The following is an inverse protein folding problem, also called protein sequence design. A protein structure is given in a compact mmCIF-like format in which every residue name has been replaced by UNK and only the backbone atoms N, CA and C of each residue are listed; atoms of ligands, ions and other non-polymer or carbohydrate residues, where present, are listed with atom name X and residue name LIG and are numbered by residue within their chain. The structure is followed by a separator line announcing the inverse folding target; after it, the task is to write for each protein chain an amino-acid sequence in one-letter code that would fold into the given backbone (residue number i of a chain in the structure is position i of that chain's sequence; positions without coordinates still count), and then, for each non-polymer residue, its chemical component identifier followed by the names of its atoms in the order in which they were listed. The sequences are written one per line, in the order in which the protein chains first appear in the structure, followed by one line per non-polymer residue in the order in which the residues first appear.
data_IF_577536876350
#
_entry.id   IF_577536876350
#
_cell.length_a   1.000
_cell.length_b   1.000
_cell.length_c   1.000
_cell.angle_alpha   90.00
_cell.angle_beta   90.00
_cell.angle_gamma   90.00
#
_symmetry.space_group_name_H-M   'P 1'
#
loop_
_entity.id
_entity.type
_entity.pdbx_description
1 polymer ?
#
# COMPACT_ATOMS: atom_id res chain seq x y z
N UNK A 1 30.16 -5.51 3.72
CA UNK A 1 28.96 -4.98 4.69
C UNK A 1 27.31 -5.72 5.08
N UNK A 2 27.29 -6.28 4.34
CA UNK A 2 26.31 -7.28 4.52
C UNK A 2 26.87 -7.87 5.77
N UNK A 3 28.28 -8.05 5.68
CA UNK A 3 29.04 -8.88 6.66
C UNK A 3 28.60 -8.53 8.34
N UNK A 4 28.41 -6.67 8.39
CA UNK A 4 27.99 -6.33 9.66
C UNK A 4 26.69 -6.49 9.72
N UNK A 5 25.75 -6.33 9.00
CA UNK A 5 24.47 -6.41 9.49
C UNK A 5 24.20 -7.93 9.53
N UNK A 6 24.80 -9.18 8.83
CA UNK A 6 24.65 -10.33 9.14
C UNK A 6 25.54 -10.81 10.62
N UNK A 7 26.47 -9.92 11.07
CA UNK A 7 26.88 -10.26 12.24
C UNK A 7 26.32 -10.24 13.12
N UNK A 8 26.17 -8.35 12.89
CA UNK A 8 24.99 -7.96 14.59
C UNK A 8 24.25 -9.07 14.72
N UNK A 9 23.18 -9.60 13.37
CA UNK A 9 21.90 -10.65 13.62
C UNK A 9 22.22 -11.96 14.36
N UNK A 10 23.51 -12.42 13.67
CA UNK A 10 23.77 -13.73 14.39
C UNK A 10 24.14 -13.35 15.49
N UNK A 11 24.69 -12.41 16.09
CA UNK A 11 25.14 -12.02 17.59
C UNK A 11 23.75 -11.84 18.37
N UNK A 12 22.50 -10.97 18.02
CA UNK A 12 20.97 -11.16 18.65
C UNK A 12 20.71 -12.53 18.31
N UNK A 13 21.20 -13.36 17.24
CA UNK A 13 20.40 -14.95 17.52
C UNK A 13 20.98 -15.92 18.31
N UNK A 14 22.47 -15.40 18.81
CA UNK A 14 23.01 -16.02 19.72
C UNK A 14 22.75 -15.87 21.03
N UNK A 15 22.13 -14.67 21.19
CA UNK A 15 21.78 -14.30 22.62
C UNK A 15 20.55 -14.48 22.79
N UNK A 16 19.43 -14.41 21.76
CA UNK A 16 18.51 -14.97 21.76
C UNK A 16 18.37 -16.56 22.65
N UNK A 17 19.46 -17.09 22.58
CA UNK A 17 19.29 -19.14 22.08
C UNK A 17 19.73 -19.29 24.02
N UNK A 18 20.87 -18.07 24.22
CA UNK A 18 22.07 -18.43 25.33
C UNK A 18 21.62 -17.91 26.44
N UNK A 19 20.80 -16.65 26.47
CA UNK A 19 20.65 -16.33 27.85
C UNK A 19 18.74 -16.22 28.10
N UNK A 20 18.68 -16.47 29.62
CA UNK A 20 17.51 -16.51 29.79
C UNK A 20 17.42 -14.98 30.35
N UNK A 21 16.16 -13.94 30.02
CA UNK A 21 16.22 -12.67 29.99
C UNK A 21 14.87 -12.89 31.25
N UNK A 22 15.00 -13.88 32.14
CA UNK A 22 14.05 -13.96 33.54
C UNK A 22 14.40 -12.55 34.84
N UNK A 23 15.37 -12.33 34.75
CA UNK A 23 15.94 -11.17 35.74
C UNK A 23 16.07 -10.10 35.18
N UNK A 24 15.55 -8.98 35.77
CA UNK A 24 15.43 -7.36 36.19
C UNK A 24 16.33 -6.86 35.14
N UNK A 25 17.71 -7.07 36.16
CA UNK A 25 18.82 -6.39 35.17
C UNK A 25 19.81 -6.94 34.24
N UNK A 26 19.25 -8.03 33.99
CA UNK A 26 19.62 -8.61 32.53
C UNK A 26 18.62 -8.31 31.85
N UNK A 27 17.31 -7.53 31.84
CA UNK A 27 16.40 -6.94 30.66
C UNK A 27 16.98 -5.91 30.50
N UNK A 28 17.33 -4.79 31.64
CA UNK A 28 18.13 -3.37 31.68
C UNK A 28 19.67 -3.39 31.16
N UNK A 29 20.28 -4.53 30.97
CA UNK A 29 21.53 -4.72 29.99
C UNK A 29 21.09 -4.53 29.20
N UNK A 30 20.14 -5.86 28.61
CA UNK A 30 19.80 -6.29 27.15
C UNK A 30 19.73 -5.00 26.12
N UNK A 31 18.15 -3.97 27.17
CA UNK A 31 17.72 -2.94 26.33
C UNK A 31 19.18 -1.88 26.05
N UNK A 32 19.69 -2.21 27.53
CA UNK A 32 21.30 -1.27 26.72
C UNK A 32 22.12 -1.04 25.36
N UNK A 33 22.27 -2.69 25.51
CA UNK A 33 23.18 -3.13 24.29
C UNK A 33 22.24 -3.14 23.22
N UNK A 34 20.84 -3.31 23.20
CA UNK A 34 20.19 -3.17 21.72
C UNK A 34 19.91 -1.40 21.49
N UNK A 35 19.87 -0.75 22.69
CA UNK A 35 19.45 0.76 22.60
C UNK A 35 20.85 1.29 22.11
N UNK A 36 22.22 0.92 21.97
CA UNK A 36 23.49 1.05 21.67
C UNK A 36 23.36 0.87 20.32
N UNK A 37 23.05 -0.11 19.72
CA UNK A 37 23.13 -0.43 18.36
C UNK A 37 21.52 0.34 17.84
N UNK A 38 20.76 0.56 18.15
CA UNK A 38 20.06 1.28 17.23
C UNK A 38 20.78 3.27 16.94
N UNK A 39 21.29 3.31 18.59
CA UNK A 39 22.09 4.81 18.14
C UNK A 39 23.09 4.56 17.43
N UNK A 40 23.94 3.62 16.58
CA UNK A 40 24.96 3.64 16.35
C UNK A 40 24.42 3.43 14.89
N UNK A 41 23.04 2.66 14.68
CA UNK A 41 23.05 2.24 13.40
C UNK A 41 22.02 3.92 12.53
N UNK A 42 22.32 4.92 13.28
CA UNK A 42 22.21 6.28 12.72
C UNK A 42 23.44 6.85 11.98
N UNK A 43 24.29 6.34 12.32
CA UNK A 43 25.93 7.30 12.57
C UNK A 43 26.31 6.43 11.03
N UNK A 44 25.36 5.40 10.63
CA UNK A 44 25.67 5.06 9.20
C UNK A 44 25.65 5.59 8.40
N UNK A 45 26.44 5.71 7.65
CA UNK A 45 25.93 6.62 5.98
C UNK A 45 24.53 5.58 5.29
N UNK A 46 23.75 6.94 4.67
CA UNK A 46 22.56 6.43 4.00
C UNK A 46 22.23 6.00 3.26
N UNK A 47 23.55 5.12 2.05
CA UNK A 47 24.01 3.81 1.41
C UNK A 47 23.45 2.67 2.20
N UNK A 48 23.16 2.91 3.35
CA UNK A 48 23.25 1.01 3.87
C UNK A 48 22.37 1.17 4.27
N UNK A 49 21.97 -0.48 4.92
CA UNK A 49 20.96 -1.54 5.55
C UNK A 49 20.76 -0.70 6.82
N UNK A 50 20.87 0.29 7.41
CA UNK A 50 20.59 1.00 8.61
C UNK A 50 19.02 0.95 9.07
N UNK A 51 18.10 1.07 7.68
CA UNK A 51 16.79 0.66 8.75
C UNK A 51 16.48 -0.83 8.60
N UNK A 52 17.87 -1.47 8.08
CA UNK A 52 16.88 -3.03 8.29
C UNK A 52 17.67 -3.58 9.23
N UNK A 53 18.98 -3.17 10.06
CA UNK A 53 19.62 -2.95 11.74
C UNK A 53 18.63 -2.61 12.68
N UNK A 54 17.75 -1.22 12.11
CA UNK A 54 16.91 -0.74 13.17
C UNK A 54 15.74 -1.65 13.50
N UNK A 55 14.95 -2.37 12.12
CA UNK A 55 14.04 -3.45 12.16
C UNK A 55 14.47 -4.05 13.21
N UNK A 56 15.43 -4.95 13.09
CA UNK A 56 16.40 -6.23 13.55
C UNK A 56 16.24 -6.08 15.10
N UNK A 57 17.00 -5.02 15.20
CA UNK A 57 16.84 -4.66 17.32
C UNK A 57 15.59 -4.19 17.62
N UNK A 58 14.95 -3.98 17.24
CA UNK A 58 13.44 -3.58 17.55
C UNK A 58 12.70 -4.48 17.68
N UNK A 59 12.76 -5.60 16.46
CA UNK A 59 11.77 -7.05 16.29
C UNK A 59 12.48 -7.78 17.63
N UNK A 60 14.30 -7.63 17.95
CA UNK A 60 14.58 -8.45 18.83
C UNK A 60 14.22 -7.92 20.13
N UNK A 61 13.87 -6.46 20.52
CA UNK A 61 13.43 -5.91 21.68
C UNK A 61 12.07 -6.38 22.07
N UNK A 62 11.17 -6.08 21.25
CA UNK A 62 9.43 -6.50 21.46
C UNK A 62 9.40 -8.04 21.59
N UNK A 63 10.57 -9.23 21.07
CA UNK A 63 10.00 -9.98 21.44
C UNK A 63 10.59 -10.92 22.91
N UNK A 64 11.51 -10.18 22.97
CA UNK A 64 12.13 -10.53 25.01
C UNK A 64 11.68 -9.83 25.70
N UNK A 65 12.08 -8.79 25.41
CA UNK A 65 11.31 -7.74 26.49
C UNK A 65 9.64 -7.59 26.98
N UNK A 66 9.36 -8.64 28.30
CA UNK A 66 7.87 -8.13 28.28
C UNK A 66 8.12 -6.89 28.80
N UNK A 67 7.00 -5.84 28.43
CA UNK A 67 6.89 -4.99 28.86
C UNK A 67 7.95 -3.90 28.63
N UNK A 68 8.18 -3.65 27.45
CA UNK A 68 9.42 -3.04 26.57
C UNK A 68 8.57 -0.76 27.23
N UNK A 69 9.70 -0.45 27.79
CA UNK A 69 9.15 0.95 28.21
C UNK A 69 9.33 1.84 27.02
N UNK A 70 8.22 2.59 26.49
CA UNK A 70 7.97 3.29 25.64
C UNK A 70 9.27 4.40 25.51
N UNK A 71 9.99 4.50 26.68
CA UNK A 71 10.45 5.62 27.03
C UNK A 71 11.93 5.45 26.44
N UNK A 72 12.17 4.35 26.33
CA UNK A 72 13.58 3.21 25.76
C UNK A 72 13.11 3.72 23.97
N UNK A 73 11.98 2.81 23.79
CA UNK A 73 12.11 3.49 22.40
C UNK A 73 11.98 4.35 21.55
N UNK A 74 11.42 5.20 21.97
CA UNK A 74 11.42 7.00 21.64
C UNK A 74 12.85 7.60 21.91
N UNK A 75 13.94 6.98 22.97
CA UNK A 75 15.01 7.85 23.54
C UNK A 75 15.92 7.26 22.37
N UNK A 76 15.59 6.08 21.66
CA UNK A 76 16.20 5.82 20.43
C UNK A 76 16.05 6.25 19.41
N UNK A 77 15.23 7.13 19.12
CA UNK A 77 14.32 7.78 17.73
C UNK A 77 13.67 6.83 17.37
N UNK A 78 12.84 5.80 17.57
CA UNK A 78 12.13 5.03 16.99
C UNK A 78 10.82 5.58 16.52
N UNK A 79 11.16 6.10 15.19
CA UNK A 79 9.55 6.32 14.91
C UNK A 79 7.95 5.42 14.94
N UNK A 80 6.97 5.72 15.09
CA UNK A 80 5.75 4.86 15.54
C UNK A 80 5.77 4.20 13.93
N UNK A 81 6.45 4.15 12.94
CA UNK A 81 5.87 3.74 11.51
C UNK A 81 7.15 2.87 11.67
N UNK A 82 8.01 2.98 12.22
CA UNK A 82 9.60 1.67 12.70
C UNK A 82 8.71 0.70 12.95
N UNK A 83 8.27 1.18 14.04
CA UNK A 83 7.42 0.23 15.32
C UNK A 83 6.68 -0.95 14.52
N UNK A 84 5.63 0.15 14.40
CA UNK A 84 4.27 -0.43 13.23
C UNK A 84 4.63 -1.19 12.17
N UNK A 85 5.95 -1.38 11.32
CA UNK A 85 6.76 -2.04 10.47
C UNK A 85 7.11 -3.09 11.20
N UNK A 86 7.43 -2.98 11.97
CA UNK A 86 8.03 -4.42 12.79
C UNK A 86 6.81 -4.91 13.25
N UNK A 87 5.67 -4.92 13.86
CA UNK A 87 4.88 -5.18 14.07
C UNK A 87 4.03 -5.82 12.75
N UNK A 88 4.12 -5.32 12.03
CA UNK A 88 3.43 -5.84 10.71
C UNK A 88 4.31 -7.36 9.81
N UNK A 89 5.61 -7.03 10.25
CA UNK A 89 6.89 -8.43 9.83
C UNK A 89 6.40 -9.66 10.94
N UNK A 90 5.91 -8.90 12.19
CA UNK A 90 6.09 -10.17 13.23
C UNK A 90 4.51 -10.57 13.41
N UNK A 91 3.66 -9.93 12.80
CA UNK A 91 2.26 -10.96 12.57
C UNK A 91 1.84 -11.21 11.80
N UNK A 92 2.88 -10.97 10.06
CA UNK A 92 2.66 -11.84 8.80
C UNK A 92 1.63 -12.84 8.97
N UNK A 93 2.53 -13.39 8.90
CA UNK A 93 2.84 -14.68 8.76
C UNK A 93 1.59 -15.73 10.29
N UNK A 94 0.73 -15.08 11.48
CA UNK A 94 0.21 -15.51 11.81
C UNK A 94 -1.12 -15.66 11.22
N UNK A 95 -2.15 -17.14 11.54
CA UNK A 95 -3.58 -17.12 10.99
C UNK A 95 -4.43 -16.62 11.80
N UNK A 96 -4.61 -15.71 12.71
CA UNK A 96 -5.58 -15.45 13.37
C UNK A 96 -5.06 -14.05 13.96
N UNK A 97 -5.69 -13.05 13.88
CA UNK A 97 -5.89 -11.74 14.17
C UNK A 97 -6.79 -11.07 14.29
N UNK A 98 -6.29 -11.20 15.81
CA UNK A 98 -7.80 -10.07 17.00
C UNK A 98 -7.30 -8.28 17.29
N UNK A 99 -7.68 -7.69 16.27
CA UNK A 99 -7.92 -6.75 16.38
C UNK A 99 -8.47 -5.63 17.59
N UNK A 100 -8.41 -6.51 18.84
CA UNK A 100 -9.01 -5.95 20.06
C UNK A 100 -7.81 -4.95 20.82
N UNK A 101 -8.55 -3.78 21.21
CA UNK A 101 -7.80 -2.86 21.90
C UNK A 101 -8.20 -2.92 23.31
N UNK A 102 -7.80 -2.60 24.30
CA UNK A 102 -8.00 -2.33 25.58
C UNK A 102 -8.57 -0.91 26.23
N UNK A 103 -9.50 -1.18 26.96
CA UNK A 103 -9.94 0.34 27.17
C UNK A 103 -9.25 1.65 27.64
N UNK A 104 -8.11 1.85 27.86
CA UNK A 104 -7.09 2.57 28.11
C UNK A 104 -5.77 2.10 27.51
N UNK A 105 -5.70 2.25 26.05
CA UNK A 105 -4.53 1.27 25.56
C UNK A 105 -3.25 2.49 25.28
N UNK A 106 -1.92 2.27 26.07
CA UNK A 106 -1.02 2.44 26.04
C UNK A 106 -0.48 3.14 24.14
N UNK A 107 0.61 3.61 24.09
CA UNK A 107 1.26 4.17 22.36
C UNK A 107 1.51 2.99 21.73
N UNK A 108 1.96 1.90 22.21
CA UNK A 108 2.46 0.18 21.77
C UNK A 108 1.39 -0.06 21.65
N UNK A 109 0.08 -0.10 22.43
CA UNK A 109 -0.87 -1.47 22.51
C UNK A 109 -1.80 -0.75 20.94
N UNK A 110 -2.24 0.84 21.22
CA UNK A 110 -2.10 1.69 19.83
C UNK A 110 -1.51 0.91 18.32
N UNK A 111 -0.20 0.93 18.82
CA UNK A 111 0.37 0.58 17.17
C UNK A 111 0.36 -0.87 16.80
N UNK A 112 0.40 -1.48 17.95
CA UNK A 112 -0.16 -2.96 17.46
C UNK A 112 -1.38 -2.98 17.30
N UNK A 113 -2.59 -2.64 17.76
CA UNK A 113 -3.80 -2.58 17.09
C UNK A 113 -3.94 -1.94 15.55
N UNK A 114 -3.35 -0.95 15.25
CA UNK A 114 -2.90 -0.74 13.95
C UNK A 114 -2.48 -1.41 13.00
N UNK A 115 -1.17 -2.24 13.51
CA UNK A 115 -0.60 -3.66 12.36
C UNK A 115 -1.09 -4.53 12.19
N UNK A 116 -1.83 -4.84 13.25
CA UNK A 116 -2.93 -6.20 13.07
C UNK A 116 -3.75 -5.63 12.38
N UNK A 117 -4.50 -4.74 12.32
CA UNK A 117 -5.66 -4.41 11.04
C UNK A 117 -4.92 -3.80 10.07
N UNK A 118 -3.90 -3.58 9.77
CA UNK A 118 -3.02 -3.65 8.34
C UNK A 118 -2.64 -4.98 7.93
N UNK A 119 -2.38 -5.91 8.96
CA UNK A 119 -2.10 -6.63 8.53
C UNK A 119 -3.09 -7.09 7.82
N UNK A 120 -4.40 -7.43 8.66
CA UNK A 120 -6.12 -8.36 8.30
C UNK A 120 -6.15 -8.08 7.26
N UNK A 121 -6.32 -6.30 6.74
CA UNK A 121 -6.68 -5.85 5.54
C UNK A 121 -5.96 -6.20 4.37
N UNK A 122 -4.51 -6.57 4.40
CA UNK A 122 -3.05 -6.95 3.62
C UNK A 122 -3.58 -8.24 3.40
N UNK A 123 -4.38 -9.21 3.72
CA UNK A 123 -4.81 -10.30 3.00
C UNK A 123 -5.89 -10.41 2.65
N UNK A 124 -6.89 -9.47 3.35
CA UNK A 124 -8.11 -9.32 2.52
C UNK A 124 -7.64 -8.21 0.72
N UNK A 125 -6.88 -7.50 0.77
CA UNK A 125 -6.78 -6.97 -0.37
C UNK A 125 -5.61 -8.01 -1.35
N UNK A 126 -5.00 -8.97 -0.57
CA UNK A 126 -4.37 -10.50 -1.48
C UNK A 126 -5.49 -10.89 -2.04
N UNK A 127 -6.61 -11.33 -1.23
CA UNK A 127 -7.88 -12.18 -1.32
C UNK A 127 -8.47 -11.80 -2.79
N UNK A 128 -8.56 -10.46 -2.43
CA UNK A 128 -9.58 -9.26 -3.31
C UNK A 128 -9.26 -9.28 -4.49
N UNK A 129 -7.38 -9.13 -5.05
CA UNK A 129 -6.67 -9.07 -5.76
C UNK A 129 -6.10 -10.30 -6.48
N UNK A 130 -6.67 -11.43 -6.16
CA UNK A 130 -6.52 -12.59 -6.63
C UNK A 130 -7.48 -12.69 -7.96
N UNK A 131 -6.82 -12.82 -9.54
CA UNK A 131 -7.37 -12.97 -10.39
C UNK A 131 -8.82 -14.54 -9.77
N UNK A 132 -9.63 -13.97 -10.10
CA UNK A 132 -10.93 -14.83 -9.97
C UNK A 132 -11.71 -14.91 -11.10
N UNK A 133 -12.76 -15.89 -11.57
CA UNK A 133 -13.58 -15.96 -12.33
C UNK A 133 -14.57 -14.97 -12.04
N UNK A 134 -15.59 -15.20 -13.34
CA UNK A 134 -16.98 -13.95 -12.90
C UNK A 134 -17.95 -14.34 -11.74
N UNK A 135 -17.90 -15.93 -11.60
CA UNK A 135 -18.81 -16.72 -10.78
C UNK A 135 -17.88 -16.42 -9.52
N UNK A 136 -16.79 -16.24 -8.84
CA UNK A 136 -16.59 -16.05 -7.67
C UNK A 136 -16.67 -14.44 -7.17
N UNK A 137 -16.91 -13.56 -8.03
CA UNK A 137 -17.21 -12.20 -7.62
C UNK A 137 -18.67 -12.07 -7.24
N UNK A 138 -19.52 -13.49 -7.69
CA UNK A 138 -20.58 -13.66 -6.73
C UNK A 138 -20.98 -14.11 -5.65
N UNK A 139 -20.61 -15.01 -5.22
CA UNK A 139 -20.36 -15.97 -4.65
C UNK A 139 -20.35 -15.18 -2.99
N UNK A 140 -21.17 -16.14 -1.74
CA UNK A 140 -21.02 -16.08 -0.59
C UNK A 140 -19.62 -15.36 -0.22
N UNK A 141 -18.47 -16.78 -0.35
CA UNK A 141 -16.88 -15.53 0.06
C UNK A 141 -16.74 -14.22 -0.16
N UNK A 142 -17.52 -14.15 -1.47
CA UNK A 142 -16.78 -12.68 -1.79
C UNK A 142 -17.92 -11.65 -1.64
N UNK A 143 -18.93 -11.82 -1.02
CA UNK A 143 -19.57 -11.09 -0.02
C UNK A 143 -19.29 -10.72 1.32
N UNK A 144 -19.11 -12.08 2.06
CA UNK A 144 -17.97 -11.92 3.23
C UNK A 144 -16.55 -11.13 3.45
N UNK A 145 -16.15 -11.72 2.51
CA UNK A 145 -14.98 -10.67 2.18
C UNK A 145 -14.91 -9.05 1.86
N UNK A 146 -15.93 -8.96 1.30
CA UNK A 146 -16.38 -7.38 1.37
C UNK A 146 -16.80 -6.87 2.40
N UNK A 147 -17.65 -7.56 3.44
CA UNK A 147 -18.28 -7.21 4.75
C UNK A 147 -16.81 -6.96 5.27
N UNK A 148 -16.14 -7.83 5.56
CA UNK A 148 -14.72 -8.31 6.40
C UNK A 148 -14.53 -6.94 6.35
N UNK A 149 -13.68 -6.77 4.78
CA UNK A 149 -13.27 -5.18 4.30
C UNK A 149 -13.63 -4.00 5.28
N UNK A 150 -15.23 -4.16 4.75
CA UNK A 150 -16.07 -2.96 5.54
C UNK A 150 -16.03 -2.43 6.77
N UNK A 151 -15.78 -3.90 7.24
CA UNK A 151 -15.99 -3.61 8.59
C UNK A 151 -14.54 -3.10 9.78
N UNK A 152 -13.09 -3.79 8.83
CA UNK A 152 -12.14 -3.43 9.29
C UNK A 152 -11.48 -1.47 8.74
N UNK A 153 -12.12 -1.94 7.62
CA UNK A 153 -11.88 -0.18 6.84
C UNK A 153 -12.82 0.96 8.58
N UNK A 154 -13.99 0.53 9.37
CA UNK A 154 -14.78 1.27 9.32
C UNK A 154 -14.03 1.12 11.31
N UNK A 155 -12.77 0.21 11.56
CA UNK A 155 -12.64 0.15 12.55
C UNK A 155 -12.05 1.23 13.84
N UNK A 156 -12.00 2.60 12.94
CA UNK A 156 -11.30 3.50 13.92
C UNK A 156 -12.82 4.14 14.56
N UNK A 157 -13.53 4.38 13.80
CA UNK A 157 -14.97 4.69 14.15
C UNK A 157 -15.47 3.61 15.33
N UNK A 158 -15.83 2.51 15.19
CA UNK A 158 -16.18 2.14 16.39
C UNK A 158 -15.31 2.03 17.47
N UNK A 159 -13.71 2.37 17.44
CA UNK A 159 -13.24 2.37 18.73
C UNK A 159 -12.33 3.83 18.96
N UNK A 160 -13.25 4.96 18.51
CA UNK A 160 -13.00 6.57 19.01
C UNK A 160 -12.92 6.54 19.98
N UNK A 161 -14.09 5.92 21.32
CA UNK A 161 -13.33 6.34 22.63
C UNK A 161 -12.02 5.98 23.18
N UNK A 162 -11.55 4.48 22.43
CA UNK A 162 -10.33 3.98 23.18
C UNK A 162 -8.83 4.85 22.47
N UNK A 163 -9.05 5.55 21.71
CA UNK A 163 -8.21 5.96 20.07
C UNK A 163 -8.28 7.35 20.56
N UNK A 164 -9.15 8.03 20.92
CA UNK A 164 -8.96 9.81 20.83
C UNK A 164 -9.53 10.38 20.20
N UNK A 165 -9.38 11.94 20.08
CA UNK A 165 -9.87 12.92 19.07
C UNK A 165 -9.43 12.35 17.43
N UNK A 166 -8.21 11.72 17.47
CA UNK A 166 -7.77 11.87 16.02
C UNK A 166 -7.76 10.52 15.43
N UNK A 167 -8.78 9.80 15.85
CA UNK A 167 -9.28 8.47 15.25
C UNK A 167 -9.57 9.03 13.81
N UNK A 168 -10.72 10.18 13.75
CA UNK A 168 -11.35 10.05 12.39
C UNK A 168 -9.73 10.70 10.82
N UNK A 169 -9.06 11.07 11.74
CA UNK A 169 -8.08 11.27 11.09
C UNK A 169 -7.08 10.25 10.59
N UNK A 170 -6.93 8.89 11.89
CA UNK A 170 -6.37 7.68 11.57
C UNK A 170 -7.18 6.82 10.48
N UNK A 171 -8.50 7.33 10.29
CA UNK A 171 -9.11 6.19 9.64
C UNK A 171 -9.70 6.89 8.25
N UNK A 172 -9.33 8.11 8.06
CA UNK A 172 -8.61 8.87 6.41
C UNK A 172 -7.36 7.99 6.23
N UNK A 173 -6.34 8.19 6.89
CA UNK A 173 -5.40 7.63 6.57
C UNK A 173 -5.02 5.87 6.14
N UNK A 174 -5.83 5.56 7.17
CA UNK A 174 -6.34 4.03 6.40
C UNK A 174 -6.72 3.46 4.84
N UNK A 175 -7.65 4.43 4.79
CA UNK A 175 -8.61 4.51 3.62
C UNK A 175 -7.69 5.00 2.34
N UNK A 176 -6.83 5.95 2.44
CA UNK A 176 -5.82 6.37 1.76
C UNK A 176 -4.84 5.06 2.05
N UNK A 177 -4.60 4.42 2.83
CA UNK A 177 -3.32 3.28 2.71
C UNK A 177 -4.12 2.32 1.80
N UNK A 178 -5.28 1.57 2.07
CA UNK A 178 -5.96 0.77 1.52
C UNK A 178 -6.30 0.89 0.28
N UNK A 179 -6.31 2.11 -0.67
CA UNK A 179 -6.29 1.89 -1.82
C UNK A 179 -5.28 2.43 -2.55
N UNK A 180 -4.34 2.61 -1.74
CA UNK A 180 -2.53 2.45 -2.45
C UNK A 180 -2.29 1.32 -2.59
N UNK A 181 -2.72 0.38 -1.70
CA UNK A 181 -2.60 -1.19 -1.57
C UNK A 181 -2.94 -2.18 -2.74
N UNK A 182 -4.27 -1.58 -3.41
CA UNK A 182 -5.56 -2.27 -4.27
C UNK A 182 -4.84 -1.49 -5.76
N UNK A 183 -3.99 -0.24 -5.50
CA UNK A 183 -3.68 0.18 -7.03
C UNK A 183 -2.26 -0.20 -7.41
N UNK A 184 -1.40 -0.63 -6.36
CA UNK A 184 -0.22 -1.14 -6.25
C UNK A 184 -0.60 -2.68 -6.95
N UNK A 185 -1.29 -3.51 -6.77
CA UNK A 185 -1.65 -4.79 -6.94
C UNK A 185 -2.11 -5.21 -8.66
N UNK A 186 -3.47 -3.99 -8.95
CA UNK A 186 -4.18 -4.19 -9.78
C UNK A 186 -4.00 -3.07 -10.62
N UNK A 187 -3.25 -2.03 -9.77
CA UNK A 187 -3.38 -0.50 -11.44
C UNK A 187 -4.47 0.38 -10.49
N UNK A 188 -4.51 1.43 -10.72
CA UNK A 188 -5.40 2.74 -10.63
C UNK A 188 -6.91 2.18 -11.37
N UNK A 189 -7.19 1.80 -13.05
CA UNK A 189 -7.88 1.69 -13.40
C UNK A 189 -8.92 0.50 -12.84
N UNK A 190 -8.26 -0.50 -12.31
CA UNK A 190 -8.98 -1.82 -12.09
C UNK A 190 -9.82 -0.89 -10.47
N UNK A 191 -8.89 -0.54 -9.51
CA UNK A 191 -8.97 0.03 -8.46
C UNK A 191 -10.21 0.55 -8.46
N UNK A 192 -10.35 2.09 -8.92
CA UNK A 192 -11.58 2.96 -9.51
C UNK A 192 -12.66 2.00 -10.07
N UNK A 193 -12.81 1.27 -11.12
CA UNK A 193 -13.97 0.73 -11.39
C UNK A 193 -14.14 -0.19 -10.46
N UNK A 194 -13.21 -0.71 -10.21
CA UNK A 194 -13.90 -1.96 -8.95
C UNK A 194 -14.94 -1.21 -7.65
N UNK A 195 -14.64 0.02 -7.01
CA UNK A 195 -14.83 0.77 -5.79
C UNK A 195 -16.37 1.34 -6.55
N UNK A 196 -16.28 1.61 -7.50
CA UNK A 196 -17.19 2.67 -8.55
C UNK A 196 -18.57 1.99 -8.80
N UNK A 197 -18.41 0.56 -8.71
CA UNK A 197 -19.29 -0.48 -9.00
C UNK A 197 -20.60 -0.12 -8.40
N UNK A 198 -21.53 -0.09 -8.91
CA UNK A 198 -23.01 0.50 -8.48
C UNK A 198 -23.67 -0.37 -7.38
N UNK A 199 -23.55 -1.77 -7.44
CA UNK A 199 -24.23 -2.55 -6.68
C UNK A 199 -22.79 -2.86 -5.27
N UNK A 200 -21.95 -2.41 -5.55
CA UNK A 200 -20.88 -2.41 -4.42
C UNK A 200 -21.34 -1.21 -3.59
N UNK A 201 -21.16 -0.08 -4.34
CA UNK A 201 -21.67 1.09 -3.50
C UNK A 201 -23.13 1.17 -2.51
N UNK A 202 -23.99 0.22 -3.41
CA UNK A 202 -24.89 0.31 -2.57
C UNK A 202 -25.18 -0.32 -1.68
N UNK A 203 -24.21 -1.63 -1.51
CA UNK A 203 -24.14 -2.72 -0.87
C UNK A 203 -23.38 -2.24 0.79
N UNK A 204 -22.33 -1.49 0.75
CA UNK A 204 -20.88 -1.10 1.01
C UNK A 204 -20.66 0.45 0.90
N UNK A 205 -21.73 0.71 2.17
CA UNK A 205 -22.12 2.44 2.17
C UNK A 205 -20.56 3.46 2.47
N UNK A 206 -19.73 2.71 3.09
CA UNK A 206 -17.77 3.09 2.89
C UNK A 206 -17.35 3.63 2.08
N UNK A 207 -18.07 2.88 0.76
CA UNK A 207 -17.56 2.90 -0.59
C UNK A 207 -18.39 3.91 -1.06
N UNK A 208 -19.21 4.63 -0.86
CA UNK A 208 -20.00 5.45 -1.60
C UNK A 208 -20.19 7.11 -0.62
N UNK A 209 -20.38 6.85 0.47
CA UNK A 209 -20.89 7.99 1.62
C UNK A 209 -19.70 8.80 2.31
N UNK A 210 -20.09 9.94 1.84
CA UNK A 210 -18.96 10.84 2.46
C UNK A 210 -18.97 11.01 3.98
N UNK A 211 -20.06 10.70 4.38
CA UNK A 211 -19.82 10.65 5.89
C UNK A 211 -19.71 9.21 6.16
N UNK A 212 -19.31 8.45 5.36
CA UNK A 212 -18.64 7.21 5.65
C UNK A 212 -17.20 7.07 5.67
N UNK A 213 -16.98 7.18 4.37
CA UNK A 213 -15.41 7.69 3.67
C UNK A 213 -15.60 9.12 3.44
N UNK A 214 -14.41 9.76 3.64
CA UNK A 214 -14.94 11.12 2.55
C UNK A 214 -13.48 10.45 1.34
N UNK A 215 -12.82 9.14 1.97
CA UNK A 215 -11.79 9.13 0.58
C UNK A 215 -12.27 8.33 -0.48
N UNK A 216 -13.06 7.28 -0.10
CA UNK A 216 -14.37 6.67 -1.28
C UNK A 216 -14.91 7.77 -1.76
N UNK A 217 -15.41 8.42 -1.23
CA UNK A 217 -16.56 9.61 -2.01
C UNK A 217 -15.66 9.95 -3.17
N UNK A 218 -14.40 10.51 -3.15
CA UNK A 218 -13.73 10.93 -3.80
C UNK A 218 -13.25 10.02 -4.96
N UNK A 219 -13.15 9.31 -4.89
CA UNK A 219 -13.09 8.24 -5.88
C UNK A 219 -13.51 8.17 -6.77
N UNK A 220 -13.37 9.38 -8.11
CA UNK A 220 -14.68 9.23 -8.99
C UNK A 220 -13.87 8.32 -10.10
N UNK A 221 -14.98 7.98 -11.07
CA UNK A 221 -14.69 7.39 -12.15
C UNK A 221 -13.93 7.95 -13.04
N UNK A 222 -12.54 7.96 -13.41
CA UNK A 222 -11.87 9.04 -14.53
C UNK A 222 -12.54 7.92 -15.77
N UNK A 223 -12.33 9.01 -16.97
CA UNK A 223 -12.21 8.06 -18.41
C UNK A 223 -11.56 6.81 -18.47
N UNK A 224 -11.61 6.02 -18.92
CA UNK A 224 -10.76 5.22 -19.23
C UNK A 224 -9.45 5.81 -20.48
N UNK A 225 -9.84 6.34 -20.89
CA UNK A 225 -8.38 7.00 -21.71
C UNK A 225 -7.78 8.55 -20.65
N UNK A 226 -8.00 8.76 -19.79
CA UNK A 226 -7.47 10.36 -19.15
C UNK A 226 -6.02 9.50 -18.30
N UNK A 227 -6.56 8.45 -17.93
CA UNK A 227 -5.38 7.90 -16.89
C UNK A 227 -3.91 6.91 -17.65
N UNK A 228 -4.49 7.04 -19.13
CA UNK A 228 -2.77 6.85 -19.95
C UNK A 228 -2.36 8.11 -20.59
N UNK A 229 -2.88 9.22 -20.06
CA UNK A 229 -2.35 10.55 -20.27
C UNK A 229 -1.62 10.89 -19.70
N UNK A 230 -1.73 10.35 -18.42
CA UNK A 230 -0.47 10.76 -17.50
C UNK A 230 0.63 9.55 -16.91
N UNK A 231 0.71 8.45 -17.64
CA UNK A 231 1.78 6.95 -17.04
C UNK A 231 2.88 7.64 -17.71
N UNK A 232 3.17 8.77 -18.54
CA UNK A 232 4.39 8.95 -19.40
C UNK A 232 4.82 10.22 -18.54
N UNK A 233 6.50 10.34 -19.04
CA UNK A 233 6.89 11.75 -18.46
C UNK A 233 6.37 12.79 -19.19
N UNK A 234 6.47 13.79 -18.96
CA UNK A 234 5.99 15.27 -19.66
C UNK A 234 6.83 15.71 -20.95
N UNK A 235 7.53 14.90 -21.14
CA UNK A 235 8.25 14.89 -22.46
C UNK A 235 7.49 13.87 -23.67
N UNK A 236 7.47 13.01 -23.53
CA UNK A 236 6.96 11.75 -23.69
C UNK A 236 5.32 12.30 -24.24
N UNK A 237 4.46 12.72 -22.83
CA UNK A 237 3.02 13.40 -22.97
C UNK A 237 3.29 14.66 -23.93
N UNK A 238 4.01 14.90 -24.39
CA UNK A 238 4.03 16.29 -25.12
C UNK A 238 4.63 15.49 -26.70
N UNK A 239 5.32 14.33 -26.76
CA UNK A 239 5.86 13.83 -28.07
C UNK A 239 4.20 13.18 -28.52
N UNK A 240 3.39 12.29 -27.98
CA UNK A 240 2.12 11.58 -27.66
C UNK A 240 1.00 12.67 -28.42
N UNK A 241 0.62 13.81 -27.43
CA UNK A 241 0.28 14.82 -27.90
C UNK A 241 -0.14 15.35 -28.68
N UNK A 242 1.60 15.83 -29.64
CA UNK A 242 1.60 16.36 -30.80
C UNK A 242 1.07 15.18 -31.86
N UNK A 243 1.81 14.03 -31.97
CA UNK A 243 1.54 12.54 -32.50
C UNK A 243 -0.04 12.27 -32.81
N UNK A 244 -0.75 12.57 -31.64
CA UNK A 244 -2.12 12.10 -31.48
C UNK A 244 -2.98 13.26 -32.54
N UNK A 245 -2.31 14.47 -32.20
CA UNK A 245 -2.75 15.79 -32.95
C UNK A 245 -2.58 15.58 -34.27
N UNK A 246 -1.42 15.41 -34.88
CA UNK A 246 -1.51 14.89 -36.27
C UNK A 246 -2.04 13.62 -36.75
N UNK A 247 -1.81 12.92 -35.85
CA UNK A 247 -2.95 11.93 -36.99
C UNK A 247 -4.73 12.07 -36.73
N UNK A 248 -5.21 13.25 -36.34
CA UNK A 248 -5.85 13.35 -36.16
C UNK A 248 -6.62 14.66 -37.81
N UNK A 249 -5.75 14.68 -38.40
CA UNK A 249 -5.33 15.79 -39.49
C UNK A 249 -5.74 14.78 -40.48
N UNK A 250 -6.47 15.59 -41.78
CA UNK A 250 -7.17 14.81 -42.79
C UNK A 250 -6.27 13.99 -43.65
N UNK A 251 -4.55 14.31 -43.57
CA UNK A 251 -3.73 14.29 -44.50
C UNK A 251 -2.65 12.78 -43.95
N UNK A 252 -3.28 11.72 -44.61
CA UNK A 252 -2.31 10.62 -44.42
C UNK A 252 -1.21 10.37 -43.55
N UNK A 253 -1.10 8.97 -42.57
CA UNK A 253 -0.08 9.03 -41.59
C UNK A 253 1.22 9.10 -42.28
N UNK A 254 1.87 8.93 -43.34
CA UNK A 254 2.94 9.47 -44.24
C UNK A 254 2.96 11.37 -43.50
N UNK A 255 2.01 12.03 -42.78
CA UNK A 255 2.24 13.15 -42.48
C UNK A 255 2.95 13.21 -41.20
N UNK A 256 2.57 12.28 -39.83
CA UNK A 256 3.08 11.68 -38.63
C UNK A 256 4.58 11.72 -38.43
N UNK A 257 5.37 12.46 -39.29
CA UNK A 257 7.03 12.46 -39.19
C UNK A 257 7.04 12.89 -37.55
N UNK A 258 7.46 11.87 -37.32
CA UNK A 258 8.29 11.62 -35.64
C UNK A 258 10.04 12.38 -35.61
N UNK A 259 10.21 12.64 -35.06
CA UNK A 259 11.40 13.82 -35.50
C UNK A 259 12.95 12.69 -35.24
N UNK A 260 12.38 11.60 -33.90
CA UNK A 260 12.71 10.52 -33.54
C UNK A 260 12.29 9.46 -34.08
N UNK A 261 13.30 8.90 -34.93
CA UNK A 261 12.35 7.29 -35.49
C UNK A 261 12.38 6.26 -34.72
N UNK A 262 13.30 6.48 -33.02
CA UNK A 262 12.98 5.68 -32.03
C UNK A 262 11.79 5.52 -31.12
N UNK A 263 10.87 6.99 -31.63
CA UNK A 263 9.63 6.59 -30.80
C UNK A 263 8.08 6.81 -31.70
N UNK A 264 8.55 6.74 -33.15
CA UNK A 264 7.11 5.90 -33.97
C UNK A 264 6.62 5.11 -33.46
N UNK A 265 7.24 4.14 -33.22
CA UNK A 265 6.81 3.07 -32.61
C UNK A 265 6.02 2.85 -31.24
N UNK A 266 6.55 3.90 -30.32
CA UNK A 266 5.89 3.39 -29.00
C UNK A 266 4.69 4.99 -29.14
N UNK A 267 4.70 5.66 -30.23
CA UNK A 267 3.72 6.53 -30.16
C UNK A 267 2.82 6.12 -30.98
N UNK A 268 2.89 5.62 -31.77
CA UNK A 268 1.90 4.69 -32.60
C UNK A 268 1.07 3.76 -31.66
N UNK A 269 1.81 2.54 -31.05
CA UNK A 269 0.94 2.13 -29.89
C UNK A 269 0.09 2.83 -28.81
N UNK A 270 0.83 3.76 -28.58
CA UNK A 270 -0.04 4.44 -27.21
C UNK A 270 -1.19 5.23 -27.86
N UNK A 271 -0.92 5.22 -29.57
CA UNK A 271 -2.21 6.21 -30.27
C UNK A 271 -3.58 4.91 -30.18
N UNK A 272 -3.33 3.45 -30.38
CA UNK A 272 -3.51 2.27 -30.64
C UNK A 272 -4.58 2.17 -29.54
N UNK A 273 -3.83 2.17 -28.33
CA UNK A 273 -4.21 1.43 -27.12
C UNK A 273 -5.11 2.18 -26.43
N UNK A 274 -4.99 3.88 -26.66
CA UNK A 274 -5.75 4.76 -25.83
C UNK A 274 -6.61 5.30 -26.68
N UNK A 275 -7.45 4.96 -28.06
CA UNK A 275 -8.20 5.85 -28.94
C UNK A 275 -9.20 4.81 -28.17
N UNK A 276 -10.49 5.89 -28.17
CA UNK A 276 -12.05 5.64 -27.70
C UNK A 276 -11.95 4.69 -28.82
N UNK A 277 -12.98 3.02 -28.66
CA UNK A 277 -13.28 2.70 -29.70
C UNK A 277 -14.66 3.50 -30.86
N UNK A 278 -14.03 3.68 -31.97
CA UNK A 278 -15.01 4.47 -32.85
C UNK A 278 -16.31 4.07 -33.05
N UNK A 279 -17.41 4.96 -32.73
CA UNK A 279 -18.57 4.73 -32.49
C UNK A 279 -19.07 4.74 -34.26
N UNK A 280 -19.53 3.00 -34.59
CA UNK A 280 -19.41 2.82 -35.86
C UNK A 280 -20.85 3.65 -36.24
N UNK A 281 -20.87 4.79 -36.92
CA UNK A 281 -21.54 5.34 -37.49
C UNK A 281 -20.44 6.24 -38.66
N UNK A 282 -20.33 5.19 -40.35
CA UNK A 282 -20.32 5.60 -41.21
C UNK A 282 -18.77 7.03 -41.04
N UNK A 283 -18.05 6.46 -42.22
CA UNK A 283 -16.74 7.33 -42.82
C UNK A 283 -15.51 7.32 -41.83
N UNK A 284 -15.04 5.97 -41.79
CA UNK A 284 -13.55 6.15 -41.38
C UNK A 284 -12.65 4.69 -41.67
N UNK A 285 -12.93 3.85 -42.86
CA UNK A 285 -12.58 2.87 -42.78
C UNK A 285 -11.34 2.31 -43.25
N UNK A 286 -10.35 3.37 -42.85
CA UNK A 286 -8.90 3.68 -43.82
C UNK A 286 -8.11 3.25 -42.04
N UNK A 287 -7.94 3.26 -41.29
CA UNK A 287 -6.97 3.11 -40.57
C UNK A 287 -6.79 1.57 -40.25
N UNK A 288 -7.89 0.67 -40.27
CA UNK A 288 -8.30 -0.91 -40.12
C UNK A 288 -7.62 -1.67 -41.01
N UNK A 289 -7.65 -1.26 -42.34
CA UNK A 289 -7.18 -1.52 -43.66
C UNK A 289 -5.91 -1.83 -44.15
N UNK A 290 -4.95 -1.16 -43.22
CA UNK A 290 -3.14 -1.30 -43.21
C UNK A 290 -3.01 -2.22 -42.91
N UNK A 291 -3.61 -3.05 -42.14
CA UNK A 291 -2.65 -4.34 -41.29
C UNK A 291 -3.92 -5.20 -40.90
N UNK A 292 -4.36 -6.17 -41.90
CA UNK A 292 -5.29 -7.09 -42.38
C UNK A 292 -4.37 -7.96 -42.99
#
# INVERSE_FOLDING_TARGET
MRKVTYFIRDLLHIMQRVESLDGQNVQSVFQSVIGYILRRAEELPREYSANMLKQQALEFLLVKVKEVDLTVIEKYGCKNASLNRVYERMLMNQTILECNIASYPNLIEKVEAISKLKVKLTKYIESLCKPKTAEEFTGEKFKLLLNDISDALSYFKSKKTQLGNDSDVYEQYLHIWFLKQCCMLKGPCWTQTFFNQPNIRMQYPIFASEKQSYIFSKLKPRDKHEWLETPFDKDFTNKYNNFKNKLLWPKSIKSCIVEEKEDFVPLLMAALFIAPPLNVSSRSSNILCMFS
#
